data_IF_674782847468
#
_entry.id   IF_674782847468
#
_cell.length_a   1.000
_cell.length_b   1.000
_cell.length_c   1.000
_cell.angle_alpha   90.00
_cell.angle_beta   90.00
_cell.angle_gamma   90.00
#
_symmetry.space_group_name_H-M   'P 1'
#
loop_
_entity.id
_entity.type
_entity.pdbx_description
1 polymer ?
#
# COMPACT_ATOMS: atom_id res chain seq x y z
N UNK A 1 12.91 12.91 -1.82
CA UNK A 1 13.42 11.56 -2.28
C UNK A 1 12.82 10.47 -1.26
N UNK A 2 11.55 10.07 -1.27
CA UNK A 2 10.43 9.67 -0.16
C UNK A 2 10.85 8.04 0.47
N UNK A 3 10.83 7.71 1.49
CA UNK A 3 11.24 6.48 2.16
C UNK A 3 9.69 6.36 2.26
N UNK A 4 9.45 5.37 1.55
CA UNK A 4 8.00 5.28 1.30
C UNK A 4 7.70 3.69 1.87
N UNK A 5 6.64 3.86 2.64
CA UNK A 5 5.98 2.37 3.41
C UNK A 5 4.54 2.14 2.66
N UNK A 6 4.40 0.71 1.83
CA UNK A 6 2.96 0.37 1.46
C UNK A 6 2.48 -0.34 2.64
N UNK A 7 1.20 -0.14 2.74
CA UNK A 7 0.67 -0.57 3.75
C UNK A 7 -0.80 -0.56 4.07
N UNK A 8 -1.98 -1.37 3.81
CA UNK A 8 -3.22 -1.28 3.99
C UNK A 8 -3.86 -1.43 4.97
N UNK A 9 -4.17 -0.56 5.75
CA UNK A 9 -4.89 -0.66 7.09
C UNK A 9 -6.51 -0.22 6.95
N UNK A 10 -7.43 -0.60 8.15
CA UNK A 10 -8.71 -0.44 8.34
C UNK A 10 -8.99 1.10 7.57
N UNK A 11 -9.83 1.18 6.96
CA UNK A 11 -10.41 2.96 6.63
C UNK A 11 -9.31 4.02 6.87
N UNK A 12 -7.66 3.91 6.51
CA UNK A 12 -6.83 4.25 6.43
C UNK A 12 -6.19 4.08 4.26
N UNK A 13 -5.44 5.27 4.67
CA UNK A 13 -4.65 5.08 3.08
C UNK A 13 -3.47 4.33 2.94
N UNK A 14 -3.28 3.58 1.97
CA UNK A 14 -1.92 2.37 1.82
C UNK A 14 -0.92 2.57 1.42
N UNK A 15 -0.38 4.53 1.37
CA UNK A 15 0.90 4.48 1.44
C UNK A 15 1.08 6.01 2.17
N UNK A 16 2.64 5.17 2.73
CA UNK A 16 2.61 6.21 4.39
C UNK A 16 4.25 7.05 3.49
N UNK A 17 4.55 7.59 3.44
CA UNK A 17 5.67 8.42 3.62
C UNK A 17 5.93 10.01 4.87
N UNK A 18 7.43 10.59 4.99
CA UNK A 18 7.14 12.21 5.72
C UNK A 18 7.16 12.89 4.45
N UNK A 19 6.46 13.82 4.39
CA UNK A 19 6.97 15.31 3.86
C UNK A 19 7.56 16.25 4.51
N UNK A 20 7.78 17.39 4.06
CA UNK A 20 8.76 18.68 5.00
C UNK A 20 7.65 19.31 6.00
N UNK A 21 6.32 19.36 5.43
CA UNK A 21 5.40 20.10 6.18
C UNK A 21 4.47 18.75 6.94
N UNK A 22 4.66 17.56 6.93
CA UNK A 22 3.74 16.80 7.63
C UNK A 22 4.59 15.77 8.15
N UNK A 23 4.51 15.41 9.57
CA UNK A 23 5.01 14.03 10.38
C UNK A 23 4.44 12.79 10.18
N UNK A 24 5.25 11.90 9.71
CA UNK A 24 4.82 10.56 8.91
C UNK A 24 3.45 10.42 8.81
N UNK A 25 2.40 10.31 7.63
CA UNK A 25 0.88 9.99 7.48
C UNK A 25 0.75 9.21 6.81
N UNK A 26 -0.48 8.80 6.55
CA UNK A 26 -1.20 8.00 5.27
C UNK A 26 -1.57 9.47 4.47
N UNK A 27 -1.03 8.98 3.29
CA UNK A 27 -1.30 9.40 1.93
C UNK A 27 -2.99 9.19 1.10
N UNK A 28 -3.94 10.05 0.74
CA UNK A 28 -4.50 9.36 -0.37
C UNK A 28 -3.64 9.23 -1.64
N UNK A 29 -4.04 8.00 -2.07
CA UNK A 29 -3.21 7.53 -3.32
C UNK A 29 -3.08 8.67 -4.83
N UNK A 30 -3.99 9.87 -4.71
CA UNK A 30 -3.82 10.56 -5.45
C UNK A 30 -3.12 11.78 -5.42
N UNK A 31 -3.09 12.01 -3.68
CA UNK A 31 -1.56 13.10 -3.34
C UNK A 31 -1.14 12.26 -3.12
N UNK A 32 -0.54 11.08 -3.14
CA UNK A 32 0.68 10.44 -3.28
C UNK A 32 1.13 10.29 -4.51
N UNK A 33 0.33 10.15 -5.59
CA UNK A 33 0.71 9.93 -6.97
C UNK A 33 1.46 11.20 -7.62
N UNK A 34 0.72 12.29 -7.21
CA UNK A 34 1.66 13.92 -7.17
C UNK A 34 2.55 14.12 -6.93
N UNK A 35 2.83 13.48 -5.81
CA UNK A 35 4.01 13.87 -4.54
C UNK A 35 5.00 12.98 -5.46
N UNK A 36 4.96 11.77 -5.59
CA UNK A 36 5.97 10.80 -5.67
C UNK A 36 5.98 10.54 -7.49
N UNK A 37 5.27 11.57 -8.00
CA UNK A 37 5.22 11.76 -9.61
C UNK A 37 5.11 10.21 -10.24
N UNK A 38 4.25 9.46 -9.49
CA UNK A 38 3.81 8.20 -10.18
C UNK A 38 2.40 8.21 -11.46
N UNK A 39 3.32 7.18 -12.01
CA UNK A 39 2.00 6.91 -13.56
C UNK A 39 0.66 7.11 -13.23
N UNK A 40 -0.56 7.37 -13.93
CA UNK A 40 -1.63 6.98 -13.86
C UNK A 40 -1.97 5.58 -13.63
N UNK A 41 -1.48 4.68 -14.28
CA UNK A 41 -1.81 2.71 -14.44
C UNK A 41 -1.32 2.51 -12.74
N UNK A 42 0.33 3.17 -12.39
CA UNK A 42 0.68 2.76 -10.96
C UNK A 42 -0.75 3.00 -9.91
N UNK A 43 -0.92 4.31 -9.95
CA UNK A 43 -1.32 4.98 -8.92
C UNK A 43 -2.98 4.21 -9.13
N UNK A 44 -3.68 4.10 -10.14
CA UNK A 44 -4.97 3.13 -10.28
C UNK A 44 -5.13 1.80 -9.80
N UNK A 45 -3.44 1.18 -9.93
CA UNK A 45 -3.33 -0.36 -9.45
C UNK A 45 -3.37 -0.78 -7.62
N UNK A 46 -2.59 0.47 -7.03
CA UNK A 46 -2.25 0.95 -5.92
C UNK A 46 -3.79 1.32 -5.08
N UNK A 47 -4.55 2.00 -5.66
CA UNK A 47 -5.94 2.03 -5.48
C UNK A 47 -6.74 0.81 -5.27
N UNK A 48 -7.08 0.08 -6.38
CA UNK A 48 -7.55 -0.70 -6.69
C UNK A 48 -7.26 -1.64 -5.79
N UNK A 49 -6.27 -1.91 -5.17
CA UNK A 49 -5.24 -2.98 -4.23
C UNK A 49 -5.73 -2.79 -3.23
N UNK A 50 -6.03 -1.45 -2.66
CA UNK A 50 -6.41 -0.85 -1.09
C UNK A 50 -7.66 -0.94 -1.14
N UNK A 51 -8.58 -0.94 -2.38
CA UNK A 51 -10.07 -1.22 -2.48
C UNK A 51 -10.28 -2.26 -1.87
N UNK A 52 -9.63 -3.55 -2.76
CA UNK A 52 -10.03 -4.70 -2.30
C UNK A 52 -9.93 -5.08 -1.28
N UNK A 53 -8.89 -4.58 -0.46
CA UNK A 53 -8.81 -4.74 1.00
C UNK A 53 -9.59 -4.10 2.15
N UNK A 54 -10.17 -2.90 1.52
CA UNK A 54 -11.44 -2.28 2.32
C UNK A 54 -12.68 -2.83 2.52
N UNK A 55 -12.75 -3.45 1.08
CA UNK A 55 -14.07 -4.44 0.52
C UNK A 55 -14.25 -5.45 1.33
N UNK A 56 -13.29 -6.25 2.04
CA UNK A 56 -13.06 -7.21 2.74
C UNK A 56 -14.02 -6.72 4.21
N UNK A 57 -13.68 -5.23 4.56
CA UNK A 57 -14.05 -5.10 6.03
C UNK A 57 -15.39 -5.25 6.32
N UNK A 58 -15.92 -6.32 7.14
CA UNK A 58 -17.31 -6.48 7.95
C UNK A 58 -17.60 -5.10 8.63
N UNK A 59 -18.50 -4.58 8.14
CA UNK A 59 -19.13 -2.91 8.84
C UNK A 59 -20.04 -3.40 10.17
N UNK A 60 -20.10 -4.36 10.23
CA UNK A 60 -21.19 -5.40 11.67
C UNK A 60 -20.18 -5.43 12.86
N UNK A 61 -18.91 -6.80 12.24
CA UNK A 61 -18.17 -7.16 13.07
C UNK A 61 -16.89 -7.12 12.08
N UNK A 62 -16.07 -6.20 12.64
CA UNK A 62 -14.48 -6.08 11.66
C UNK A 62 -13.59 -7.57 12.38
N UNK A 63 -13.72 -7.98 13.39
CA UNK A 63 -12.87 -9.55 13.57
C UNK A 63 -13.27 -10.33 12.37
N UNK A 64 -14.58 -10.34 11.81
CA UNK A 64 -15.05 -11.29 10.52
C UNK A 64 -14.54 -10.68 9.57
N UNK A 65 -14.00 -9.93 9.79
CA UNK A 65 -13.23 -9.75 8.17
C UNK A 65 -12.36 -10.20 7.65
N UNK A 66 -12.86 -11.40 6.68
CA UNK A 66 -11.03 -11.95 5.97
C UNK A 66 -11.60 -12.24 4.56
N UNK A 67 -10.33 -12.25 4.24
CA UNK A 67 -10.12 -12.99 2.52
C UNK A 67 -11.41 -14.29 2.42
N UNK A 68 -11.89 -14.74 1.18
CA UNK A 68 -12.97 -15.58 0.96
C UNK A 68 -11.93 -17.59 1.44
N UNK A 69 -10.96 -16.67 0.74
CA UNK A 69 -9.96 -18.14 1.04
C UNK A 69 -8.25 -17.29 1.48
N UNK A 70 -7.98 -18.47 1.76
CA UNK A 70 -6.27 -18.46 1.69
C UNK A 70 -5.37 -18.03 0.77
N UNK A 71 -6.00 -18.73 -0.61
CA UNK A 71 -5.23 -17.92 -1.85
C UNK A 71 -5.63 -16.91 -2.43
N UNK A 72 -6.49 -16.25 -1.84
CA UNK A 72 -7.03 -15.11 -2.17
C UNK A 72 -6.30 -14.13 -1.50
N UNK A 73 -5.91 -13.90 -0.48
CA UNK A 73 -5.37 -13.07 0.63
C UNK A 73 -3.72 -13.79 -0.04
N UNK A 74 -3.03 -15.14 -0.67
CA UNK A 74 -2.29 -14.84 -0.54
C UNK A 74 -1.60 -14.06 -2.53
N UNK A 75 -2.52 -14.37 -3.19
CA UNK A 75 -2.83 -13.41 -4.86
C UNK A 75 -2.48 -11.75 -4.30
N UNK A 76 -3.47 -12.07 -3.39
CA UNK A 76 -3.93 -9.47 -3.18
C UNK A 76 -1.74 -9.21 -2.36
N UNK A 77 -1.31 -10.69 -1.72
CA UNK A 77 -0.26 -9.67 -0.59
C UNK A 77 0.66 -9.95 -1.80
N UNK A 78 0.63 -11.00 -2.58
CA UNK A 78 1.75 -10.97 -4.15
C UNK A 78 1.28 -9.57 -5.27
N UNK A 79 0.18 -8.89 -5.34
CA UNK A 79 0.04 -8.15 -6.26
C UNK A 79 0.48 -7.03 -5.68
N UNK A 80 0.54 -7.00 -4.35
CA UNK A 80 1.07 -6.13 -3.14
C UNK A 80 2.97 -5.61 -3.55
N UNK A 81 3.08 -6.49 -3.40
CA UNK A 81 4.64 -6.65 -3.92
C UNK A 81 5.08 -6.17 -4.93
N UNK A 82 4.42 -6.24 -6.19
CA UNK A 82 4.85 -5.97 -7.43
C UNK A 82 4.47 -4.25 -7.48
N UNK A 83 3.22 -4.44 -6.89
CA UNK A 83 3.16 -2.79 -6.78
C UNK A 83 3.98 -1.97 -5.90
N UNK A 84 4.44 -2.21 -4.39
CA UNK A 84 5.74 -1.94 -4.01
C UNK A 84 7.27 -2.10 -5.27
N UNK A 85 7.54 -3.11 -5.60
CA UNK A 85 8.17 -2.72 -6.81
C UNK A 85 8.45 -1.85 -7.59
N UNK A 86 7.18 -1.84 -8.56
CA UNK A 86 7.25 -0.98 -8.99
C UNK A 86 6.77 0.88 -8.62
N UNK A 87 6.80 0.99 -7.44
CA UNK A 87 6.86 2.18 -6.72
C UNK A 87 8.49 2.85 -6.89
N UNK A 88 9.47 1.99 -6.47
CA UNK A 88 11.04 2.12 -6.25
C UNK A 88 11.14 1.92 -7.98
N UNK A 89 10.77 1.39 -8.67
CA UNK A 89 10.68 1.26 -10.39
C UNK A 89 10.87 2.72 -11.02
N UNK A 90 9.51 3.01 -10.58
CA UNK A 90 9.05 4.04 -11.60
C UNK A 90 8.85 4.83 -11.42
N UNK A 91 9.30 5.85 -10.02
CA UNK A 91 9.21 6.77 -9.21
C UNK A 91 10.86 7.09 -9.07
N UNK A 92 10.90 7.98 -9.38
CA UNK A 92 12.64 8.81 -9.15
C UNK A 92 12.46 9.35 -7.40
N UNK A 93 11.42 9.52 -7.39
CA UNK A 93 11.17 10.54 -6.28
C UNK A 93 11.34 9.23 -4.44
N UNK A 94 11.28 7.72 -5.33
CA UNK A 94 11.22 7.14 -4.53
C UNK A 94 12.68 6.42 -4.07
N UNK A 95 12.76 6.65 -2.59
CA UNK A 95 14.50 6.17 -2.07
C UNK A 95 14.15 4.53 -1.85
N UNK A 96 12.97 4.36 -1.27
CA UNK A 96 12.89 3.04 -0.67
C UNK A 96 11.65 2.57 -0.44
N UNK A 97 11.60 1.40 -0.36
CA UNK A 97 9.83 0.96 -0.29
C UNK A 97 9.86 -0.13 1.19
N UNK A 98 9.48 0.10 1.87
CA UNK A 98 8.64 -1.14 2.89
C UNK A 98 7.54 -1.48 2.58
N UNK A 99 7.45 -2.73 2.14
CA UNK A 99 5.82 -3.17 1.97
C UNK A 99 5.37 -4.15 3.44
N UNK A 100 5.01 -4.11 3.75
CA UNK A 100 3.82 -4.28 5.19
C UNK A 100 2.84 -5.22 4.80
N UNK A 101 2.41 -5.45 3.89
CA UNK A 101 0.62 -5.98 3.19
C UNK A 101 -0.60 -5.20 4.62
N UNK A 102 -1.31 -5.80 4.75
CA UNK A 102 -2.01 -5.62 5.82
C UNK A 102 -1.29 -5.35 7.50
N UNK A 103 -0.06 -5.98 7.53
CA UNK A 103 0.84 -5.55 8.65
C UNK A 103 1.14 -7.06 8.92
N UNK A 104 0.82 -7.61 8.37
CA UNK A 104 1.85 -9.39 8.56
C UNK A 104 2.70 -9.38 7.44
N UNK A 105 3.17 -8.03 7.53
CA UNK A 105 5.01 -8.93 6.90
C UNK A 105 5.59 -7.60 7.59
N UNK A 106 6.51 -7.96 8.67
CA UNK A 106 6.90 -7.14 10.03
C UNK A 106 8.26 -5.98 8.79
N UNK A 107 8.48 -5.31 9.57
CA UNK A 107 9.09 -4.54 9.09
C UNK A 107 10.92 -4.89 8.96
N UNK A 108 11.06 -4.74 8.18
CA UNK A 108 13.01 -5.13 7.97
C UNK A 108 12.98 -6.23 7.35
N UNK A 109 11.48 -6.93 6.73
CA UNK A 109 11.59 -7.91 6.07
C UNK A 109 12.24 -7.71 4.28
N UNK A 110 12.65 -8.29 4.04
CA UNK A 110 13.27 -8.18 2.55
C UNK A 110 12.32 -8.96 1.58
N UNK A 111 11.62 -7.95 1.23
CA UNK A 111 10.82 -8.76 0.04
C UNK A 111 11.41 -8.66 -1.44
N UNK A 112 12.59 -8.01 -1.78
CA UNK A 112 13.35 -7.46 -3.04
C UNK A 112 14.84 -8.10 -3.10
#
# INVERSE_FOLDING_TARGET
>A
MYNVTLHAGWSGYPVWFKTPDDPMHQHPVDEAAELLMLGDDLARDLAAWDDEYQDILDPIDARESAFPTPEAKKAWIQRGKELAARLKQESTMVKSVVYRADGTIPEGTCVF
#
